data_IF_619393780687
#
_entry.id   IF_619393780687
#
_cell.length_a   1.000
_cell.length_b   1.000
_cell.length_c   1.000
_cell.angle_alpha   90.00
_cell.angle_beta   90.00
_cell.angle_gamma   90.00
#
_symmetry.space_group_name_H-M   'P 1'
#
loop_
_entity.id
_entity.type
_entity.pdbx_description
1 polymer ?
#
# COMPACT_ATOMS: atom_id res chain seq x y z
N UNK A 1 -36.52 -45.14 29.78
CA UNK A 1 -37.40 -45.84 28.83
C UNK A 1 -37.24 -45.10 28.15
N UNK A 2 -36.58 -44.52 27.02
CA UNK A 2 -35.70 -45.50 26.30
C UNK A 2 -34.77 -45.45 25.21
N UNK A 3 -33.55 -45.69 25.94
CA UNK A 3 -32.44 -45.39 25.29
C UNK A 3 -32.31 -45.90 23.45
N UNK A 4 -31.47 -45.57 22.66
CA UNK A 4 -31.96 -45.55 21.43
C UNK A 4 -30.18 -46.12 20.78
N UNK A 5 -30.28 -47.26 21.24
CA UNK A 5 -28.61 -47.46 20.55
C UNK A 5 -28.55 -47.72 19.14
N UNK A 6 -27.54 -46.90 18.63
CA UNK A 6 -27.19 -46.87 17.49
C UNK A 6 -26.75 -48.38 16.48
N UNK A 7 -26.77 -48.85 15.44
CA UNK A 7 -26.60 -50.14 15.60
C UNK A 7 -25.25 -50.29 14.76
N UNK A 8 -25.09 -52.00 15.00
CA UNK A 8 -23.55 -51.96 14.29
C UNK A 8 -23.21 -51.66 12.88
N UNK A 9 -23.98 -51.61 12.09
CA UNK A 9 -23.60 -51.19 11.24
C UNK A 9 -23.61 -49.17 10.56
N UNK A 10 -23.70 -48.53 11.95
CA UNK A 10 -24.07 -47.28 11.84
C UNK A 10 -22.22 -46.65 12.36
N UNK A 11 -22.22 -47.64 13.32
CA UNK A 11 -20.69 -47.74 13.59
C UNK A 11 -19.41 -47.87 12.27
N UNK A 12 -19.77 -47.96 11.60
CA UNK A 12 -18.51 -49.27 10.40
C UNK A 12 -18.75 -48.13 8.80
N UNK A 13 -19.53 -47.22 8.77
CA UNK A 13 -19.58 -45.93 8.17
C UNK A 13 -18.67 -44.70 8.72
N UNK A 14 -18.45 -44.88 9.52
CA UNK A 14 -17.27 -43.65 10.25
C UNK A 14 -15.90 -44.11 10.47
N UNK A 15 -15.40 -44.92 9.39
CA UNK A 15 -14.07 -45.65 9.95
C UNK A 15 -13.77 -45.40 8.27
N UNK A 16 -12.94 -44.46 7.57
CA UNK A 16 -12.36 -44.42 6.40
C UNK A 16 -12.49 -43.47 5.19
N UNK A 17 -12.68 -41.96 5.86
CA UNK A 17 -11.72 -40.98 4.76
C UNK A 17 -10.34 -40.89 4.81
N UNK A 18 -9.38 -41.49 4.40
CA UNK A 18 -7.82 -41.09 3.98
C UNK A 18 -7.96 -39.32 3.88
N UNK A 19 -7.56 -38.76 4.86
CA UNK A 19 -7.66 -37.35 4.50
C UNK A 19 -6.05 -37.33 3.75
N UNK A 20 -6.42 -37.19 2.21
CA UNK A 20 -5.18 -37.08 1.67
C UNK A 20 -4.84 -35.59 1.60
N UNK A 21 -4.53 -34.89 2.82
CA UNK A 21 -4.46 -33.55 3.14
C UNK A 21 -2.99 -33.66 2.23
N UNK A 22 -2.92 -32.10 1.93
CA UNK A 22 -1.67 -31.82 0.40
C UNK A 22 -0.15 -31.95 1.40
N UNK A 23 0.80 -32.68 0.54
CA UNK A 23 1.78 -32.32 1.35
C UNK A 23 2.10 -31.20 1.85
N UNK A 24 2.86 -31.38 3.65
CA UNK A 24 2.62 -30.67 4.23
C UNK A 24 3.74 -30.06 3.81
N UNK A 25 4.49 -28.18 3.32
CA UNK A 25 5.38 -28.53 2.93
C UNK A 25 6.98 -28.83 3.62
N UNK A 26 7.92 -28.52 2.73
CA UNK A 26 9.14 -29.31 3.48
C UNK A 26 9.82 -28.08 4.53
N UNK A 27 10.25 -28.79 5.97
CA UNK A 27 10.23 -28.23 6.90
C UNK A 27 11.50 -27.48 6.27
N UNK A 28 11.68 -26.04 6.98
CA UNK A 28 12.79 -25.09 6.55
C UNK A 28 13.90 -25.46 6.81
N UNK A 29 14.75 -25.47 6.06
CA UNK A 29 16.13 -25.74 6.15
C UNK A 29 16.68 -25.33 7.07
N UNK A 30 17.07 -25.95 8.36
CA UNK A 30 17.15 -24.92 9.81
C UNK A 30 18.90 -25.78 9.81
N UNK A 31 19.36 -26.29 9.12
CA UNK A 31 21.20 -26.59 8.56
C UNK A 31 21.96 -25.76 8.67
N UNK A 32 21.62 -24.32 9.13
CA UNK A 32 22.60 -23.36 9.23
C UNK A 32 22.79 -22.92 10.58
N UNK A 33 22.15 -23.85 11.37
CA UNK A 33 23.05 -23.24 12.42
C UNK A 33 23.97 -23.63 13.38
N UNK A 34 24.93 -24.15 12.56
CA UNK A 34 26.12 -24.65 12.25
C UNK A 34 27.20 -22.92 12.79
N UNK A 35 28.11 -22.89 14.14
CA UNK A 35 28.32 -21.16 14.38
C UNK A 35 29.89 -20.63 13.33
N UNK A 36 28.98 -20.42 12.51
CA UNK A 36 29.68 -19.08 11.73
C UNK A 36 29.62 -18.17 12.22
N UNK A 37 30.63 -17.78 12.90
CA UNK A 37 31.18 -16.05 13.48
C UNK A 37 30.72 -15.09 11.46
N UNK A 38 29.57 -15.14 11.06
CA UNK A 38 29.12 -14.88 10.18
C UNK A 38 29.74 -12.81 10.37
N UNK A 39 30.74 -12.62 9.36
CA UNK A 39 31.35 -11.52 8.90
C UNK A 39 29.57 -11.26 8.13
N UNK A 40 29.19 -10.26 8.84
CA UNK A 40 27.98 -9.92 7.91
C UNK A 40 28.16 -9.11 6.59
N UNK A 41 28.28 -10.42 5.37
CA UNK A 41 29.01 -9.73 3.76
C UNK A 41 27.62 -8.22 3.71
N UNK A 42 28.08 -7.34 3.55
CA UNK A 42 26.86 -6.19 3.32
C UNK A 42 25.86 -6.77 2.39
N UNK A 43 24.46 -6.57 3.03
CA UNK A 43 23.54 -7.06 1.97
C UNK A 43 23.55 -6.14 0.53
N UNK A 44 23.85 -6.56 -0.69
CA UNK A 44 23.90 -6.18 -1.75
C UNK A 44 22.50 -6.14 -2.35
N UNK A 45 22.09 -4.46 -2.03
CA UNK A 45 20.80 -4.71 -2.91
C UNK A 45 21.47 -4.14 -4.52
N UNK A 46 20.94 -4.21 -5.51
CA UNK A 46 21.25 -3.78 -6.91
C UNK A 46 20.57 -2.04 -7.00
N UNK A 47 21.50 -1.66 -7.84
CA UNK A 47 21.35 -0.08 -8.18
C UNK A 47 19.95 -0.55 -8.83
N UNK A 48 19.31 1.06 -8.31
CA UNK A 48 18.13 1.07 -9.76
C UNK A 48 18.28 1.29 -10.64
N UNK A 49 17.74 0.77 -11.33
CA UNK A 49 17.66 0.91 -13.23
C UNK A 49 17.55 2.22 -13.47
N UNK A 50 18.20 2.67 -14.71
CA UNK A 50 18.16 4.21 -15.11
C UNK A 50 17.04 4.35 -15.47
N UNK A 51 16.87 5.84 -14.82
CA UNK A 51 15.16 5.97 -15.58
C UNK A 51 15.17 6.93 -16.34
N UNK A 52 14.15 7.07 -17.48
CA UNK A 52 14.12 7.83 -18.79
C UNK A 52 12.66 8.69 -18.29
N UNK A 53 12.89 9.55 -17.96
CA UNK A 53 11.39 10.12 -17.36
C UNK A 53 11.18 10.77 -18.76
N UNK A 54 9.75 10.34 -18.92
CA UNK A 54 9.39 10.90 -20.19
C UNK A 54 8.81 12.25 -19.91
N UNK A 55 9.56 13.12 -21.47
CA UNK A 55 9.17 14.13 -21.72
C UNK A 55 8.48 15.16 -22.72
N UNK A 56 7.17 14.03 -23.33
CA UNK A 56 6.12 14.27 -23.49
C UNK A 56 4.91 13.89 -23.25
N UNK A 57 3.83 14.89 -23.23
CA UNK A 57 2.60 14.32 -22.39
C UNK A 57 1.74 13.70 -23.54
N UNK A 58 1.33 12.93 -23.04
CA UNK A 58 0.21 11.95 -24.00
C UNK A 58 -0.67 12.63 -24.37
N UNK A 59 -1.38 12.89 -25.82
CA UNK A 59 -2.45 13.35 -26.03
C UNK A 59 -4.03 12.71 -25.68
N UNK A 60 -4.06 12.13 -24.86
CA UNK A 60 -5.55 11.18 -23.87
C UNK A 60 -5.17 12.41 -22.54
N UNK A 61 -4.12 13.26 -22.56
CA UNK A 61 -3.86 13.76 -21.13
C UNK A 61 -4.26 15.01 -21.04
N UNK A 62 -4.33 15.79 -22.23
CA UNK A 62 -4.03 17.55 -22.60
C UNK A 62 -5.27 17.79 -21.86
N UNK A 63 -6.40 17.14 -22.07
CA UNK A 63 -8.04 17.51 -21.44
C UNK A 63 -8.19 17.32 -19.99
N UNK A 64 -7.33 16.74 -19.29
CA UNK A 64 -7.60 16.11 -18.26
C UNK A 64 -6.68 17.66 -16.95
N UNK A 65 -7.14 17.09 -15.65
CA UNK A 65 -6.42 18.23 -14.79
C UNK A 65 -4.86 17.92 -14.45
N UNK A 66 -4.57 16.56 -14.77
CA UNK A 66 -3.33 15.92 -15.22
C UNK A 66 -2.16 15.95 -16.06
N UNK A 67 -3.03 17.19 -17.07
CA UNK A 67 -2.46 17.39 -18.90
C UNK A 67 -1.02 18.26 -18.77
N UNK A 68 -0.35 18.49 -17.71
CA UNK A 68 0.89 18.87 -17.38
C UNK A 68 1.79 17.91 -17.38
N UNK A 69 1.53 16.58 -17.16
CA UNK A 69 2.37 15.76 -16.45
C UNK A 69 2.67 14.42 -17.24
N UNK A 70 3.98 14.16 -17.85
CA UNK A 70 4.33 13.28 -19.17
C UNK A 70 4.32 12.17 -18.26
N UNK A 71 3.78 11.03 -18.64
CA UNK A 71 3.95 9.53 -18.17
C UNK A 71 4.59 8.87 -19.66
N UNK A 72 4.91 7.45 -18.97
CA UNK A 72 5.42 6.26 -19.57
C UNK A 72 4.03 5.51 -21.02
N UNK A 73 4.50 5.64 -22.11
CA UNK A 73 3.17 5.59 -22.89
C UNK A 73 3.13 3.53 -22.42
N UNK A 74 4.25 3.17 -22.08
CA UNK A 74 3.48 1.48 -22.04
C UNK A 74 2.95 1.11 -20.78
N UNK A 75 2.44 1.93 -20.15
CA UNK A 75 1.41 1.76 -18.70
C UNK A 75 0.52 1.53 -19.49
N UNK A 76 -0.51 0.48 -19.06
CA UNK A 76 -1.50 0.12 -19.15
C UNK A 76 -2.96 1.09 -18.29
N UNK A 77 -3.26 1.71 -18.49
CA UNK A 77 -4.60 2.72 -18.48
C UNK A 77 -5.70 1.84 -17.55
N UNK A 78 -5.91 2.09 -16.68
CA UNK A 78 -7.26 1.06 -16.35
C UNK A 78 -8.61 1.44 -15.71
N UNK A 79 -8.50 2.82 -15.64
CA UNK A 79 -9.41 3.89 -15.81
C UNK A 79 -9.69 4.82 -17.06
N UNK A 80 -9.21 4.91 -18.11
CA UNK A 80 -9.01 5.93 -18.97
C UNK A 80 -8.11 6.85 -19.29
N UNK A 81 -8.55 7.98 -19.21
CA UNK A 81 -7.42 9.24 -18.92
C UNK A 81 -7.68 9.58 -18.01
N UNK A 82 -8.37 9.99 -17.15
CA UNK A 82 -8.75 10.58 -15.76
C UNK A 82 -9.37 9.95 -15.02
N UNK A 83 -9.04 9.50 -13.57
CA UNK A 83 -8.35 9.61 -12.92
C UNK A 83 -7.03 8.65 -13.59
N UNK A 84 -6.14 9.24 -13.30
CA UNK A 84 -4.78 8.04 -13.87
C UNK A 84 -4.97 6.81 -12.67
N UNK A 85 -5.04 5.55 -13.31
CA UNK A 85 -4.73 4.52 -12.76
C UNK A 85 -3.99 3.57 -13.97
N UNK A 86 -2.67 2.99 -13.79
CA UNK A 86 -2.74 2.13 -14.39
C UNK A 86 -1.46 1.15 -13.96
N UNK A 87 -1.18 0.13 -14.78
CA UNK A 87 -0.34 -1.23 -14.16
C UNK A 87 0.72 -1.48 -15.18
N UNK A 88 2.22 -1.56 -14.97
CA UNK A 88 3.00 -1.96 -15.87
C UNK A 88 2.43 -2.96 -17.26
N UNK A 89 2.88 -3.52 -18.54
CA UNK A 89 2.53 -5.02 -18.81
C UNK A 89 3.43 -5.51 -17.61
N UNK A 90 2.60 -6.60 -17.52
CA UNK A 90 3.25 -7.98 -16.75
C UNK A 90 4.82 -8.34 -16.92
N UNK A 91 4.93 -8.68 -18.08
CA UNK A 91 6.25 -9.14 -18.88
C UNK A 91 7.51 -8.14 -18.30
N UNK A 92 6.91 -6.85 -19.10
CA UNK A 92 7.66 -5.65 -18.88
C UNK A 92 8.56 -5.59 -16.91
N UNK A 93 7.12 -5.54 -16.37
CA UNK A 93 7.53 -5.68 -14.89
C UNK A 93 8.28 -6.49 -14.69
N UNK A 94 8.37 -7.84 -14.91
CA UNK A 94 8.83 -9.24 -14.54
C UNK A 94 10.53 -8.39 -15.05
N UNK A 95 10.89 -8.21 -16.42
CA UNK A 95 11.96 -8.01 -17.09
C UNK A 95 12.65 -6.81 -16.69
N UNK A 96 12.28 -5.79 -15.31
CA UNK A 96 12.60 -4.69 -14.76
C UNK A 96 13.81 -5.48 -13.54
N UNK A 97 13.30 -6.92 -13.13
CA UNK A 97 13.99 -7.27 -12.52
C UNK A 97 13.16 -7.32 -10.95
N UNK A 98 14.45 -6.78 -9.90
CA UNK A 98 14.16 -6.74 -8.53
C UNK A 98 13.62 -5.70 -7.95
N UNK A 99 13.90 -4.34 -8.91
CA UNK A 99 13.35 -2.61 -9.00
C UNK A 99 13.21 -2.40 -9.65
N UNK A 100 11.14 -1.86 -9.98
CA UNK A 100 10.76 -1.29 -11.13
C UNK A 100 11.36 0.03 -11.31
N UNK A 101 12.01 0.61 -12.09
CA UNK A 101 11.51 1.89 -12.87
C UNK A 101 10.43 2.84 -12.01
N UNK A 102 10.78 4.22 -11.98
CA UNK A 102 9.84 5.04 -11.73
C UNK A 102 8.68 4.89 -13.03
N UNK A 103 9.13 5.10 -14.23
CA UNK A 103 8.46 5.28 -14.91
C UNK A 103 7.24 3.35 -15.56
N UNK A 104 7.89 2.72 -14.82
CA UNK A 104 6.67 1.64 -14.98
C UNK A 104 6.04 1.22 -13.55
N UNK A 105 6.33 1.94 -12.65
CA UNK A 105 5.69 1.71 -11.11
C UNK A 105 4.28 2.30 -11.49
N UNK A 106 3.55 1.13 -10.78
CA UNK A 106 2.10 1.09 -10.70
C UNK A 106 1.46 2.57 -10.30
N UNK A 107 0.18 3.56 -10.71
CA UNK A 107 -0.21 4.43 -10.30
C UNK A 107 -1.32 4.30 -10.15
N UNK A 108 -1.93 4.61 -8.76
CA UNK A 108 -3.44 4.60 -8.63
C UNK A 108 -3.59 6.14 -7.74
N UNK A 109 -4.37 6.83 -8.50
CA UNK A 109 -4.86 8.49 -8.17
C UNK A 109 -6.61 8.25 -7.80
N UNK A 110 -7.03 8.69 -6.99
CA UNK A 110 -8.38 8.82 -6.71
C UNK A 110 -8.58 10.15 -7.44
N UNK A 111 -7.98 11.10 -7.80
CA UNK A 111 -8.50 11.85 -8.52
C UNK A 111 -7.21 12.66 -8.82
N UNK A 112 -7.38 14.13 -8.94
CA UNK A 112 -5.90 14.64 -9.61
C UNK A 112 -4.55 15.02 -8.73
N UNK A 113 -3.59 15.05 -9.52
CA UNK A 113 -2.40 15.04 -8.88
C UNK A 113 -2.12 16.64 -8.74
N UNK A 114 -2.06 16.70 -7.09
CA UNK A 114 -1.09 18.39 -6.84
C UNK A 114 -0.11 18.93 -7.26
N UNK A 115 -0.55 19.80 -7.88
CA UNK A 115 1.08 20.51 -8.85
C UNK A 115 1.68 21.27 -7.47
N UNK A 116 2.89 20.67 -7.39
CA UNK A 116 4.21 20.96 -6.49
C UNK A 116 5.23 21.59 -7.33
N UNK A 117 5.74 22.73 -7.39
CA UNK A 117 7.00 23.23 -7.97
C UNK A 117 7.93 22.89 -7.47
N UNK A 118 9.33 22.79 -8.31
CA UNK A 118 10.40 22.38 -7.28
C UNK A 118 10.77 23.45 -6.11
N UNK A 119 10.81 24.70 -6.64
CA UNK A 119 11.03 25.82 -5.72
C UNK A 119 10.12 25.57 -4.55
N UNK A 120 9.13 25.10 -4.12
CA UNK A 120 8.04 25.26 -3.31
C UNK A 120 8.44 24.30 -2.26
N UNK A 121 9.08 22.97 -2.98
CA UNK A 121 9.18 21.68 -2.16
C UNK A 121 9.90 22.42 -0.62
N UNK A 122 11.21 22.70 -0.72
CA UNK A 122 11.75 23.33 1.11
C UNK A 122 10.66 23.61 1.92
N UNK A 123 9.64 24.59 1.34
CA UNK A 123 9.23 24.86 2.18
C UNK A 123 7.53 24.30 2.59
N UNK A 124 7.29 23.27 1.67
CA UNK A 124 6.41 21.92 1.90
C UNK A 124 6.32 21.95 3.32
N UNK A 125 5.02 21.67 3.97
CA UNK A 125 5.20 21.76 5.48
C UNK A 125 4.39 20.43 5.53
N UNK A 126 3.80 19.68 6.77
CA UNK A 126 3.10 18.67 7.34
C UNK A 126 2.95 18.83 9.08
N UNK A 127 1.88 18.28 9.38
CA UNK A 127 1.52 18.68 10.69
C UNK A 127 1.37 16.94 11.55
N UNK A 128 1.49 17.33 12.75
CA UNK A 128 1.49 16.33 13.60
C UNK A 128 0.90 16.56 14.87
N UNK A 129 -0.87 16.14 14.64
CA UNK A 129 -1.49 16.82 15.57
C UNK A 129 -2.40 15.86 16.06
N UNK A 130 -3.61 16.53 17.10
CA UNK A 130 -4.28 15.07 18.16
C UNK A 130 -3.92 14.75 19.66
N UNK A 131 -3.93 13.69 19.91
CA UNK A 131 -3.57 13.20 20.93
C UNK A 131 -2.12 13.17 21.25
N UNK A 132 -1.27 14.54 21.16
CA UNK A 132 -0.10 14.40 21.16
C UNK A 132 0.12 15.60 22.62
N UNK A 133 1.33 15.37 22.66
CA UNK A 133 1.64 16.25 24.00
C UNK A 133 2.05 18.04 23.71
N UNK A 134 3.19 17.67 22.44
CA UNK A 134 3.65 18.69 21.45
C UNK A 134 3.28 18.67 20.13
N UNK A 135 2.56 19.61 19.46
CA UNK A 135 1.61 19.53 18.22
C UNK A 135 2.82 19.62 17.61
N UNK A 136 2.97 19.58 16.06
CA UNK A 136 4.75 19.78 15.63
C UNK A 136 3.98 20.08 14.25
N UNK A 137 4.89 21.24 13.47
CA UNK A 137 4.61 21.72 12.08
C UNK A 137 6.13 21.38 11.41
N UNK A 138 5.99 20.41 10.54
CA UNK A 138 7.62 20.11 9.92
C UNK A 138 7.88 20.93 8.65
N UNK A 139 8.72 21.41 8.20
CA UNK A 139 8.65 21.85 6.62
C UNK A 139 10.03 20.68 6.07
N UNK A 140 10.09 20.44 4.77
CA UNK A 140 10.41 19.34 4.44
C UNK A 140 11.96 19.81 4.37
N UNK A 141 12.36 20.65 4.37
CA UNK A 141 13.62 21.42 4.21
C UNK A 141 14.32 20.91 5.64
N UNK A 142 13.77 20.87 6.83
CA UNK A 142 13.94 20.60 8.18
C UNK A 142 13.86 19.25 8.48
N UNK A 143 12.70 18.43 8.06
CA UNK A 143 12.47 16.93 7.93
C UNK A 143 13.92 16.41 7.21
N UNK A 144 14.27 16.98 5.98
CA UNK A 144 15.59 16.09 5.15
C UNK A 144 17.22 16.70 6.02
N UNK A 145 17.37 17.45 6.90
CA UNK A 145 18.27 18.33 7.45
C UNK A 145 18.60 17.98 9.19
N UNK A 146 17.30 17.39 10.07
CA UNK A 146 17.18 17.30 11.15
C UNK A 146 16.97 16.04 11.72
N UNK A 147 16.68 14.73 11.09
CA UNK A 147 15.83 13.61 10.74
C UNK A 147 17.13 12.55 10.32
N UNK A 148 17.51 11.26 10.59
CA UNK A 148 18.18 10.52 10.33
C UNK A 148 17.29 9.68 9.25
N UNK A 149 18.28 9.70 7.74
CA UNK A 149 17.16 8.71 7.02
C UNK A 149 17.85 7.68 6.75
N UNK A 150 17.02 6.78 6.14
CA UNK A 150 17.15 5.27 5.82
C UNK A 150 16.55 5.08 4.39
N UNK A 151 17.17 4.25 4.08
CA UNK A 151 17.09 3.78 2.75
C UNK A 151 16.70 2.19 2.80
N UNK A 152 15.33 1.80 2.25
CA UNK A 152 15.35 0.68 2.27
C UNK A 152 14.02 0.16 0.88
N UNK A 153 14.23 -1.24 0.62
CA UNK A 153 13.07 -1.65 -0.57
C UNK A 153 11.99 -2.20 0.27
N UNK A 154 11.04 -1.47 -0.59
CA UNK A 154 9.59 -1.44 -0.14
C UNK A 154 8.64 -1.93 -1.42
N UNK A 155 8.12 -2.78 -1.57
CA UNK A 155 7.18 -3.94 -2.36
C UNK A 155 5.82 -3.11 -1.95
N UNK A 156 5.34 -1.84 -2.89
CA UNK A 156 3.91 -1.55 -2.72
C UNK A 156 2.93 -2.44 -3.51
N UNK A 157 1.85 -3.07 -3.08
CA UNK A 157 0.87 -3.51 -3.50
C UNK A 157 -0.62 -3.10 -3.61
N UNK A 158 -1.78 -3.14 -4.87
CA UNK A 158 -2.87 -2.12 -4.64
C UNK A 158 -3.44 -3.26 -4.22
N UNK A 159 -4.44 -2.84 -3.29
CA UNK A 159 -5.56 -3.97 -2.71
C UNK A 159 -6.33 -4.44 -3.83
N UNK A 160 -6.29 -3.50 -5.12
CA UNK A 160 -7.10 -3.79 -6.36
C UNK A 160 -5.63 -4.85 -7.16
N UNK A 161 -4.89 -5.20 -6.75
CA UNK A 161 -4.29 -6.20 -7.46
C UNK A 161 -5.16 -7.18 -8.10
N UNK A 162 -5.15 -7.86 -8.98
CA UNK A 162 -5.65 -9.13 -9.83
C UNK A 162 -7.42 -8.91 -9.69
N UNK A 163 -7.87 -7.92 -9.73
CA UNK A 163 -9.58 -7.78 -9.32
C UNK A 163 -9.83 -7.94 -10.93
N UNK A 164 -9.45 -8.25 -12.29
CA UNK A 164 -10.07 -8.32 -13.42
C UNK A 164 -10.39 -9.83 -13.30
N UNK A 165 -9.50 -11.29 -12.10
CA UNK A 165 -10.17 -12.10 -12.17
C UNK A 165 -11.55 -12.55 -12.00
N UNK A 166 -11.74 -11.52 -10.63
CA UNK A 166 -12.68 -11.57 -10.10
C UNK A 166 -13.74 -10.73 -10.79
N UNK A 167 -13.11 -10.10 -11.47
CA UNK A 167 -14.83 -9.16 -12.22
C UNK A 167 -15.08 -10.01 -13.50
N UNK A 168 -14.29 -11.03 -14.03
CA UNK A 168 -15.02 -12.45 -15.08
C UNK A 168 -15.64 -13.21 -14.05
N UNK A 169 -15.58 -13.43 -12.83
CA UNK A 169 -16.70 -14.58 -12.48
C UNK A 169 -17.67 -13.83 -11.93
N UNK A 170 -17.50 -12.52 -11.24
CA UNK A 170 -18.91 -11.63 -11.35
C UNK A 170 -18.73 -10.33 -11.22
N UNK A 171 -18.91 -9.77 -11.82
CA UNK A 171 -18.69 -7.79 -11.77
C UNK A 171 -18.71 -7.00 -10.83
N UNK A 172 -17.78 -6.29 -10.59
CA UNK A 172 -17.82 -5.95 -9.01
C UNK A 172 -17.68 -4.27 -9.54
N UNK A 173 -18.08 -3.26 -8.99
CA UNK A 173 -17.86 -1.77 -9.01
C UNK A 173 -16.00 -1.56 -9.28
N UNK A 174 -15.41 -2.00 -8.95
CA UNK A 174 -13.74 -1.74 -9.09
C UNK A 174 -13.28 -1.95 -10.57
N UNK A 175 -13.02 -1.02 -11.01
CA UNK A 175 -11.92 -1.72 -12.07
C UNK A 175 -10.73 -2.55 -12.19
N UNK A 176 -10.73 -3.03 -13.30
CA UNK A 176 -10.32 -3.93 -13.60
C UNK A 176 -8.38 -4.20 -13.77
N UNK A 177 -7.59 -4.46 -12.57
CA UNK A 177 -6.24 -4.58 -12.25
C UNK A 177 -6.19 -5.85 -13.28
N UNK A 178 -4.79 -6.18 -14.06
CA UNK A 178 -4.20 -7.26 -13.89
C UNK A 178 -3.32 -7.65 -12.49
N UNK A 179 -2.33 -8.64 -13.05
CA UNK A 179 -1.61 -9.27 -11.72
C UNK A 179 -0.01 -8.15 -11.31
N UNK A 180 -0.46 -7.07 -12.17
CA UNK A 180 1.20 -6.15 -12.18
C UNK A 180 0.60 -4.76 -11.58
N UNK A 181 -0.85 -4.93 -10.79
CA UNK A 181 -1.24 -4.03 -9.75
C UNK A 181 0.00 -4.01 -8.37
N UNK A 182 1.43 -4.36 -8.63
CA UNK A 182 2.85 -4.26 -7.93
C UNK A 182 3.93 -3.44 -8.25
N UNK A 183 4.74 -3.55 -7.70
CA UNK A 183 5.80 -2.71 -7.93
C UNK A 183 6.88 -2.62 -6.44
N UNK A 184 7.96 -2.77 -7.06
CA UNK A 184 9.39 -2.69 -5.96
C UNK A 184 10.52 -1.59 -6.29
N UNK A 185 10.97 -1.14 -4.66
CA UNK A 185 11.73 0.29 -5.45
C UNK A 185 12.35 0.16 -3.69
N UNK A 186 13.87 0.95 -4.08
CA UNK A 186 14.27 1.93 -2.75
C UNK A 186 13.44 3.17 -2.58
N UNK A 187 13.28 2.73 -1.63
CA UNK A 187 12.53 4.25 -0.63
C UNK A 187 13.55 4.91 0.28
N UNK A 188 13.69 6.06 0.04
CA UNK A 188 14.67 6.98 1.14
C UNK A 188 13.40 8.45 2.01
N UNK A 189 13.89 7.86 3.09
CA UNK A 189 13.08 8.82 4.23
C UNK A 189 13.31 8.78 5.45
N UNK A 190 12.59 9.45 6.30
CA UNK A 190 12.56 9.56 8.05
C UNK A 190 11.58 8.27 8.34
N UNK A 191 12.29 7.81 9.58
CA UNK A 191 11.32 6.54 10.20
C UNK A 191 9.98 7.43 10.91
N UNK A 192 8.72 6.90 10.10
CA UNK A 192 7.56 7.37 10.99
C UNK A 192 7.24 7.85 12.64
N UNK A 193 7.93 6.55 13.84
CA UNK A 193 8.58 7.00 15.16
C UNK A 193 8.99 7.71 15.69
N UNK A 194 10.22 8.07 14.89
CA UNK A 194 11.10 8.83 15.76
C UNK A 194 10.14 10.54 15.37
N UNK A 195 9.22 10.51 14.71
CA UNK A 195 8.60 11.88 14.29
C UNK A 195 7.46 11.57 15.57
N UNK A 196 6.85 10.64 15.74
CA UNK A 196 5.74 10.28 16.31
C UNK A 196 6.57 10.57 17.69
N UNK A 197 7.53 9.89 18.34
CA UNK A 197 8.30 9.91 19.42
C UNK A 197 8.57 11.61 20.24
N UNK A 198 8.95 12.33 19.03
CA UNK A 198 9.36 13.70 19.09
C UNK A 198 8.14 14.27 19.95
N UNK A 199 6.63 14.21 19.02
CA UNK A 199 5.55 14.82 19.34
C UNK A 199 5.32 14.72 20.61
N UNK A 200 5.27 13.33 21.18
CA UNK A 200 4.58 13.11 22.69
C UNK A 200 3.70 12.53 22.34
N UNK A 201 3.43 10.87 22.63
CA UNK A 201 2.17 10.06 22.52
C UNK A 201 1.10 10.64 23.74
N UNK A 202 0.12 11.03 23.88
CA UNK A 202 -0.96 10.79 24.90
C UNK A 202 -1.27 9.98 25.06
N UNK A 203 -1.92 9.26 26.84
CA UNK A 203 -2.23 8.28 27.30
C UNK A 203 -3.35 7.94 25.99
N UNK A 204 -3.78 6.77 25.99
CA UNK A 204 -5.32 6.64 24.99
C UNK A 204 -5.12 6.83 23.40
N UNK A 205 -4.25 6.86 22.64
CA UNK A 205 -3.37 7.37 21.35
C UNK A 205 -3.59 5.77 20.91
N UNK A 206 -3.77 5.44 19.79
CA UNK A 206 -4.48 4.24 19.43
C UNK A 206 -3.82 3.94 17.80
N UNK A 207 -4.48 4.74 16.99
CA UNK A 207 -4.33 5.24 15.39
C UNK A 207 -3.36 6.06 14.92
N UNK A 208 -2.85 6.11 13.52
CA UNK A 208 -2.10 7.39 13.18
C UNK A 208 -2.89 7.64 12.05
N UNK A 209 -3.99 8.21 11.78
CA UNK A 209 -4.69 8.79 10.37
C UNK A 209 -3.40 9.92 10.05
N UNK A 210 -3.51 9.77 8.31
CA UNK A 210 -3.18 10.37 7.39
C UNK A 210 -3.60 11.40 6.92
N UNK A 211 -3.70 11.63 6.26
CA UNK A 211 -4.45 12.84 5.36
C UNK A 211 -3.11 13.57 3.70
N UNK A 212 -3.57 13.44 2.63
CA UNK A 212 -3.25 13.90 1.74
C UNK A 212 -3.40 15.38 1.18
N UNK A 213 -2.93 15.70 0.40
CA UNK A 213 -2.90 17.33 -0.20
C UNK A 213 -3.73 17.19 -1.63
N UNK A 214 -4.74 15.93 -1.97
CA UNK A 214 -5.46 15.84 -3.34
C UNK A 214 -6.81 16.08 -2.96
N UNK A 215 -7.45 17.02 -3.76
CA UNK A 215 -8.90 17.53 -3.74
C UNK A 215 -9.58 16.38 -4.55
N UNK A 216 -10.59 15.67 -3.64
CA UNK A 216 -10.97 14.53 -4.26
C UNK A 216 -12.56 15.25 -3.85
N UNK A 217 -13.52 14.19 -4.26
CA UNK A 217 -14.85 14.40 -4.69
C UNK A 217 -15.29 14.60 -3.09
N UNK A 218 -14.88 13.56 -2.25
CA UNK A 218 -15.24 13.12 -0.61
C UNK A 218 -14.05 13.97 0.22
N UNK A 219 -13.85 15.60 -0.22
CA UNK A 219 -13.05 15.84 0.57
C UNK A 219 -11.35 15.65 0.24
N UNK A 220 -10.51 15.45 0.89
CA UNK A 220 -8.85 14.90 1.21
C UNK A 220 -8.67 13.55 1.40
N UNK A 221 -8.06 12.74 0.48
CA UNK A 221 -7.50 11.26 0.48
C UNK A 221 -7.04 11.56 2.31
N UNK A 222 -7.44 10.18 2.64
CA UNK A 222 -7.06 9.48 4.05
C UNK A 222 -7.52 8.28 4.62
N UNK A 223 -6.53 7.90 5.46
CA UNK A 223 -7.06 6.71 5.94
C UNK A 223 -6.03 6.55 7.69
N UNK A 224 -5.91 5.75 8.47
CA UNK A 224 -4.96 5.49 9.10
C UNK A 224 -4.41 4.11 9.14
N UNK A 225 -3.63 4.22 10.13
CA UNK A 225 -2.65 2.92 10.62
C UNK A 225 -2.62 2.54 11.96
N UNK A 226 -2.42 1.06 12.59
CA UNK A 226 -2.77 1.56 13.70
C UNK A 226 -1.07 1.92 14.63
N UNK A 227 -1.36 2.69 15.62
CA UNK A 227 -0.11 3.60 15.81
C UNK A 227 1.15 2.35 16.86
N UNK A 228 1.10 1.13 17.28
CA UNK A 228 1.72 0.26 17.58
C UNK A 228 2.52 -0.28 16.39
N UNK A 229 1.81 -0.12 15.24
CA UNK A 229 2.63 -0.69 14.30
C UNK A 229 3.47 0.59 13.75
N UNK A 230 3.09 1.56 13.96
CA UNK A 230 3.83 2.94 13.25
C UNK A 230 4.87 3.13 14.65
N UNK A 231 4.99 2.55 15.49
CA UNK A 231 5.95 3.23 16.52
C UNK A 231 7.28 1.42 16.49
N UNK A 232 6.98 0.67 15.81
CA UNK A 232 7.69 -0.67 15.64
C UNK A 232 8.74 -0.17 14.70
N UNK A 233 10.11 -0.03 15.11
CA UNK A 233 11.34 0.30 13.84
C UNK A 233 11.25 -1.11 12.87
N UNK A 234 11.27 -2.27 13.28
CA UNK A 234 10.85 -3.57 12.47
C UNK A 234 9.82 -3.21 11.17
N UNK A 235 8.50 -2.35 11.63
CA UNK A 235 7.89 -2.60 10.35
C UNK A 235 8.11 -1.58 9.49
N UNK A 236 9.37 -0.55 9.37
CA UNK A 236 9.86 0.09 8.37
C UNK A 236 8.92 1.36 8.16
N UNK A 237 7.72 1.83 8.78
CA UNK A 237 6.38 2.77 8.01
C UNK A 237 7.74 4.15 8.17
N UNK A 238 7.57 4.89 7.32
CA UNK A 238 8.79 6.24 7.04
C UNK A 238 7.69 7.21 6.51
N UNK A 239 8.16 8.36 6.68
CA UNK A 239 7.92 9.38 5.51
C UNK A 239 8.63 10.02 4.45
N UNK A 240 8.64 9.09 3.41
CA UNK A 240 9.58 9.52 1.55
C UNK A 240 9.61 10.12 0.96
N UNK A 241 10.85 10.55 0.89
CA UNK A 241 10.59 11.76 -0.37
C UNK A 241 11.56 11.46 -1.43
N UNK A 242 12.38 10.52 -1.50
CA UNK A 242 13.08 9.72 -2.54
C UNK A 242 12.65 8.31 -3.20
N UNK A 243 12.83 8.22 -4.28
CA UNK A 243 12.62 6.56 -4.79
C UNK A 243 13.45 6.32 -5.61
N UNK A 244 14.57 5.03 -5.49
CA UNK A 244 15.34 4.21 -6.13
C UNK A 244 16.59 5.97 -6.19
N UNK A 245 16.52 6.54 -5.18
CA UNK A 245 17.89 7.67 -5.23
C UNK A 245 17.29 8.66 -5.99
N UNK A 246 16.15 9.44 -6.65
CA UNK A 246 15.78 10.08 -7.19
C UNK A 246 14.65 10.65 -6.33
N UNK A 247 14.22 12.54 -6.63
CA UNK A 247 12.94 12.95 -5.61
C UNK A 247 11.99 12.30 -5.85
N UNK A 248 10.86 12.19 -5.09
CA UNK A 248 9.58 11.66 -6.41
C UNK A 248 8.94 12.40 -6.79
N UNK A 249 8.34 11.42 -8.34
CA UNK A 249 7.73 12.36 -8.96
C UNK A 249 6.67 12.49 -8.64
N UNK A 250 5.57 13.15 -9.17
CA UNK A 250 4.41 13.91 -8.99
C UNK A 250 3.05 12.56 -8.60
N UNK A 251 3.03 11.77 -9.86
CA UNK A 251 2.41 10.31 -9.40
C UNK A 251 2.36 9.24 -8.04
N UNK A 252 3.92 9.95 -7.84
CA UNK A 252 4.66 8.79 -6.44
C UNK A 252 4.18 9.57 -5.24
N UNK A 253 3.37 11.01 -5.04
CA UNK A 253 3.82 11.80 -3.80
C UNK A 253 4.61 12.76 -3.84
N UNK A 254 5.01 13.88 -4.59
CA UNK A 254 5.67 14.61 -5.10
C UNK A 254 5.37 15.88 -3.47
N UNK A 255 6.26 16.44 -2.45
CA UNK A 255 7.39 16.32 -2.03
C UNK A 255 7.57 14.99 -1.08
N UNK A 256 6.27 14.39 -0.50
CA UNK A 256 6.49 13.78 0.46
C UNK A 256 5.47 12.56 0.54
N UNK A 257 5.29 11.33 1.15
CA UNK A 257 4.35 10.22 1.04
C UNK A 257 4.84 9.66 2.79
N UNK A 258 3.51 9.27 2.85
CA UNK A 258 3.90 7.69 3.92
C UNK A 258 3.54 6.63 2.72
N UNK A 259 4.91 6.07 3.56
CA UNK A 259 5.16 4.79 3.42
C UNK A 259 5.46 3.40 4.21
N UNK A 260 4.18 2.53 4.11
CA UNK A 260 3.88 1.46 5.01
C UNK A 260 4.35 0.33 4.36
N UNK A 261 5.21 -0.58 4.58
CA UNK A 261 5.63 -1.49 4.40
C UNK A 261 4.76 -2.86 4.76
N UNK A 262 4.25 -3.96 4.15
CA UNK A 262 3.60 -4.70 4.07
C UNK A 262 2.36 -5.01 4.26
N UNK A 263 1.88 -3.11 4.07
CA UNK A 263 0.77 -3.45 3.62
C UNK A 263 -0.06 -2.61 2.49
N UNK A 264 -1.37 -2.78 2.23
CA UNK A 264 -1.74 -2.15 0.52
C UNK A 264 -1.62 -0.55 0.49
N UNK A 265 -1.38 -0.57 -0.61
CA UNK A 265 -0.89 0.99 -0.98
C UNK A 265 -2.08 1.92 -0.98
N UNK A 266 -2.95 1.48 -0.45
CA UNK A 266 -3.74 2.74 0.03
C UNK A 266 -3.87 2.99 1.39
N UNK A 267 -2.73 2.39 2.00
CA UNK A 267 -2.33 2.97 3.90
C UNK A 267 -1.05 3.82 3.21
N UNK A 268 -0.43 3.82 2.08
CA UNK A 268 1.07 4.55 1.73
C UNK A 268 -0.22 6.00 1.34
N UNK A 269 -0.23 6.75 2.11
CA UNK A 269 -0.87 8.36 1.88
C UNK A 269 0.21 8.98 0.59
N UNK A 270 -0.04 9.28 -0.10
CA UNK A 270 0.58 10.39 -0.89
C UNK A 270 0.70 12.27 -0.70
N UNK A 271 1.41 12.91 -0.82
CA UNK A 271 1.20 14.08 -1.13
C UNK A 271 0.71 14.56 0.84
N UNK A 272 1.70 13.94 1.49
CA UNK A 272 1.28 14.32 2.97
C UNK A 272 1.27 15.52 3.60
N UNK A 273 0.38 15.55 4.32
CA UNK A 273 -0.17 17.15 5.06
C UNK A 273 -0.21 17.02 6.41
N UNK A 274 -1.00 15.64 6.60
CA UNK A 274 -1.11 15.60 7.89
C UNK A 274 -0.72 14.11 8.98
N UNK A 275 -0.30 14.34 9.99
CA UNK A 275 -0.72 13.00 10.62
C UNK A 275 -1.04 12.99 12.13
N UNK A 276 -2.31 12.65 12.51
CA UNK A 276 -3.61 13.24 13.43
C UNK A 276 -3.53 11.43 13.83
N UNK A 277 -3.06 12.32 15.22
CA UNK A 277 -2.68 10.78 16.67
C UNK A 277 -4.55 10.59 16.87
N UNK A 278 -5.40 9.75 16.89
CA UNK A 278 -6.33 9.38 17.73
C UNK A 278 -6.64 7.95 18.35
N UNK A 279 -7.98 7.80 19.03
CA UNK A 279 -7.87 6.99 19.91
C UNK A 279 -8.69 5.55 19.02
N UNK A 280 -9.50 6.18 17.88
CA UNK A 280 -10.36 5.52 16.55
C UNK A 280 -9.48 5.59 15.11
N UNK A 281 -9.69 4.84 14.89
CA UNK A 281 -9.65 4.72 13.00
C UNK A 281 -10.22 5.82 12.59
N UNK A 282 -9.27 5.91 11.53
CA UNK A 282 -9.41 7.23 10.44
C UNK A 282 -11.26 7.32 10.29
N UNK A 283 -12.03 8.24 10.20
CA UNK A 283 -13.46 8.73 9.81
C UNK A 283 -13.58 9.53 8.53
N UNK A 284 -12.49 9.50 7.95
CA UNK A 284 -12.12 9.60 6.64
C UNK A 284 -13.12 9.03 5.27
N UNK A 285 -13.56 9.59 4.68
CA UNK A 285 -14.79 8.99 3.78
C UNK A 285 -13.89 7.85 2.74
N UNK A 286 -12.25 7.62 2.54
CA UNK A 286 -11.56 7.02 1.64
C UNK A 286 -11.04 5.74 2.33
N UNK A 287 -11.59 5.90 3.54
CA UNK A 287 -11.24 4.93 4.46
C UNK A 287 -12.42 3.79 4.80
N UNK A 288 -13.79 4.43 4.85
CA UNK A 288 -14.65 4.01 5.18
C UNK A 288 -15.15 2.88 4.14
N UNK A 289 -15.24 3.96 2.85
CA UNK A 289 -15.82 3.14 1.63
C UNK A 289 -14.84 2.80 0.54
N UNK A 290 -13.81 3.12 0.51
CA UNK A 290 -12.67 2.21 -0.01
C UNK A 290 -11.62 1.20 0.82
N UNK A 291 -10.88 0.10 0.11
CA UNK A 291 -9.86 -0.72 1.04
C UNK A 291 -10.62 -1.89 1.78
N UNK A 292 -11.64 -2.34 1.69
CA UNK A 292 -12.10 -3.00 2.29
C UNK A 292 -12.39 -4.48 1.52
N UNK A 293 -12.47 -5.80 2.54
CA UNK A 293 -13.03 -6.67 1.81
C UNK A 293 -14.33 -7.27 2.52
N UNK A 294 -15.27 -7.12 2.25
CA UNK A 294 -16.41 -7.54 2.96
C UNK A 294 -16.71 -9.31 2.54
N UNK A 295 -17.93 -9.46 3.43
CA UNK A 295 -18.04 -10.64 3.20
C UNK A 295 -18.65 -11.21 1.87
N UNK A 296 -18.11 -12.38 1.64
CA UNK A 296 -18.85 -12.87 0.35
C UNK A 296 -20.14 -12.96 -0.27
N UNK A 297 -21.25 -13.24 1.10
CA UNK A 297 -22.33 -12.98 1.07
C UNK A 297 -23.06 -11.57 0.83
N UNK A 298 -22.31 -10.42 0.68
CA UNK A 298 -22.39 -9.36 0.81
C UNK A 298 -22.77 -9.00 -0.93
N UNK A 299 -23.88 -8.49 -1.44
CA UNK A 299 -23.88 -8.25 -2.89
C UNK A 299 -23.42 -6.19 -3.14
N UNK A 300 -22.74 -6.65 -4.32
CA UNK A 300 -22.68 -4.28 -4.76
C UNK A 300 -23.90 -3.78 -4.60
N UNK A 301 -25.19 -4.56 -4.69
CA UNK A 301 -26.36 -3.42 -4.18
C UNK A 301 -26.55 -3.73 -2.85
N UNK A 302 -26.21 -5.07 -1.91
CA UNK A 302 -26.26 -4.89 -0.29
C UNK A 302 -25.49 -3.87 0.27
N UNK A 303 -24.21 -3.47 -0.64
CA UNK A 303 -22.85 -3.10 0.37
C UNK A 303 -23.23 -1.74 -0.39
N UNK A 304 -24.25 -1.19 -1.34
CA UNK A 304 -24.99 0.27 -1.62
C UNK A 304 -25.67 0.75 -0.80
N UNK A 305 -26.77 -0.36 -0.24
CA UNK A 305 -27.77 0.24 0.72
C UNK A 305 -27.49 0.14 1.70
N UNK A 306 -27.09 -0.46 2.32
CA UNK A 306 -26.28 -0.95 3.59
C UNK A 306 -25.01 -0.10 4.05
N UNK A 307 -24.83 0.93 4.69
CA UNK A 307 -23.71 1.35 5.14
C UNK A 307 -22.70 0.89 6.07
N UNK A 308 -23.71 0.12 6.94
CA UNK A 308 -23.03 -0.06 8.03
C UNK A 308 -21.90 -1.58 7.95
N UNK A 309 -21.82 -2.25 6.25
CA UNK A 309 -20.86 -3.23 6.27
C UNK A 309 -19.64 -2.09 6.29
N UNK A 310 -19.69 -0.94 5.88
CA UNK A 310 -17.84 -0.16 5.76
C UNK A 310 -17.38 0.47 6.86
N UNK A 311 -18.29 0.26 8.18
CA UNK A 311 -18.27 1.12 9.38
C UNK A 311 -17.03 -0.43 10.11
N UNK A 312 -17.67 -1.41 10.18
CA UNK A 312 -16.72 -2.83 10.57
C UNK A 312 -15.39 -3.04 10.20
N UNK A 313 -14.29 -2.35 11.31
CA UNK A 313 -13.19 -2.42 10.85
C UNK A 313 -12.18 -4.04 11.03
N UNK A 314 -12.82 -4.86 11.10
CA UNK A 314 -12.67 -5.88 10.71
C UNK A 314 -12.57 -6.80 9.13
N UNK A 315 -13.25 -5.67 8.46
CA UNK A 315 -12.95 -5.87 7.14
C UNK A 315 -12.50 -4.96 6.19
N UNK A 316 -11.76 -3.51 7.21
CA UNK A 316 -10.52 -2.77 6.41
C UNK A 316 -9.21 -3.46 6.46
N UNK A 317 -9.06 -3.53 5.07
CA UNK A 317 -7.88 -4.21 5.14
C UNK A 317 -6.40 -3.16 5.21
N UNK A 318 -5.80 -3.62 5.77
CA UNK A 318 -4.00 -3.44 6.37
C UNK A 318 -2.94 -4.45 5.70
N UNK A 319 -2.26 -5.27 6.44
CA UNK A 319 -1.77 -6.24 6.26
C UNK A 319 -1.84 -6.78 4.91
N UNK A 320 -0.98 -6.97 3.70
CA UNK A 320 -1.12 -8.02 2.36
C UNK A 320 -1.55 -9.49 2.90
N UNK A 321 -2.64 -10.00 2.28
CA UNK A 321 -1.99 -11.41 1.96
C UNK A 321 -1.02 -11.99 0.94
N UNK A 322 -0.66 -13.20 1.43
CA UNK A 322 0.00 -14.17 0.15
C UNK A 322 -0.21 -13.72 -1.05
N UNK A 323 0.48 -13.57 -2.22
CA UNK A 323 -0.08 -14.18 -3.39
C UNK A 323 1.22 -13.75 -4.37
N UNK A 324 1.08 -14.40 -5.62
CA UNK A 324 1.82 -14.87 -6.63
C UNK A 324 1.15 -14.86 -7.88
N UNK A 325 1.99 -14.48 -9.14
CA UNK A 325 2.01 -14.47 -10.38
C UNK A 325 2.70 -15.20 -11.56
N UNK A 326 2.04 -15.67 -12.44
CA UNK A 326 2.48 -16.23 -13.39
C UNK A 326 3.00 -15.45 -14.74
N UNK A 327 4.67 -14.71 -14.90
CA UNK A 327 4.77 -13.89 -15.51
C UNK A 327 5.19 -15.01 -17.04
N UNK A 328 5.98 -15.78 -16.86
CA UNK A 328 6.07 -16.61 -17.79
C UNK A 328 5.58 -18.21 -17.47
N UNK A 329 5.41 -18.78 -18.55
CA UNK A 329 5.07 -18.74 -19.78
C UNK A 329 3.61 -17.21 -19.97
N UNK A 330 3.80 -16.69 -20.82
CA UNK A 330 2.86 -15.14 -20.75
C UNK A 330 1.61 -15.70 -21.34
#
# INVERSE_FOLDING_TARGET
MTTVQATEEERVHLRRVSADFPPTPPESDLSDTEKTTSKTEPTQFPLPPPSHPPTEINPLDHKTPDGWLPRDSRLIRLTGAHPFNCEAPLTDLYNEGWLTSPELFYVRNHGPVPQVNDEDIPEWEFTVEGLVEKPLTIKFKDLVREYDQITCPVTLVCAGNRRKEQNVVRKTKGFSWGAAGVSNALWTGVMMHEILKKAGLKRGARYVCMEGADKLPNGYYGTSVKLNWALDPNRGMMLAYKMNGEMLTPDHGKPLRALIPGQIGGRSVKWLKKLIITDKPSDNWYHIYDNRVLPTTVSPEESANNKDWWMDERYAIYDLSTNSAMAHPV
#
